data_IF_100736575516
#
_entry.id   IF_100736575516
#
_cell.length_a   1.000
_cell.length_b   1.000
_cell.length_c   1.000
_cell.angle_alpha   90.00
_cell.angle_beta   90.00
_cell.angle_gamma   90.00
#
_symmetry.space_group_name_H-M   'P 1'
#
loop_
_entity.id
_entity.type
_entity.pdbx_description
1 polymer ?
#
# COMPACT_ATOMS: atom_id res chain seq x y z
N UNK A 1 1.13 -6.58 16.11
CA UNK A 1 0.42 -7.22 16.96
C UNK A 1 -0.89 -7.90 15.91
N UNK A 2 -1.40 -8.90 16.45
CA UNK A 2 -2.39 -9.69 15.48
C UNK A 2 -3.98 -9.89 16.31
N UNK A 3 -4.57 -10.37 15.56
CA UNK A 3 -5.99 -10.63 16.22
C UNK A 3 -5.84 -12.40 15.82
N UNK A 4 -6.17 -13.14 16.89
CA UNK A 4 -6.14 -14.72 16.87
C UNK A 4 -7.38 -15.22 17.11
N UNK A 5 -7.56 -16.22 16.22
CA UNK A 5 -8.78 -17.64 17.27
C UNK A 5 -8.16 -18.49 17.17
N UNK A 6 -8.61 -19.29 17.93
CA UNK A 6 -8.21 -20.65 17.88
C UNK A 6 -9.54 -21.63 18.06
N UNK A 7 -10.07 -22.81 17.09
CA UNK A 7 -11.04 -23.65 17.28
C UNK A 7 -10.54 -24.95 17.53
N UNK A 8 -11.29 -25.65 18.60
CA UNK A 8 -10.88 -27.06 19.18
C UNK A 8 -11.75 -27.91 18.39
N UNK A 9 -11.76 -28.37 17.54
CA UNK A 9 -12.99 -29.29 17.31
C UNK A 9 -12.65 -30.88 18.01
N UNK A 10 -14.20 -31.87 17.45
CA UNK A 10 -14.12 -32.77 18.56
C UNK A 10 -13.42 -33.76 17.69
N UNK A 11 -12.83 -34.62 18.82
CA UNK A 11 -12.06 -36.13 18.27
C UNK A 11 -12.59 -36.54 17.16
N UNK A 12 -11.80 -37.06 16.19
CA UNK A 12 -12.48 -37.77 15.21
C UNK A 12 -12.61 -37.28 14.13
N UNK A 13 -12.68 -35.78 14.18
CA UNK A 13 -12.89 -34.88 13.04
C UNK A 13 -11.99 -34.98 11.84
N UNK A 14 -13.09 -35.19 10.47
CA UNK A 14 -12.09 -35.10 9.44
C UNK A 14 -11.19 -34.55 9.03
N UNK A 15 -10.24 -34.23 8.97
CA UNK A 15 -9.44 -33.67 7.97
C UNK A 15 -9.35 -33.21 6.70
N UNK A 16 -10.13 -34.25 5.98
CA UNK A 16 -10.71 -34.28 4.65
C UNK A 16 -11.73 -32.97 4.41
N UNK A 17 -12.31 -33.20 5.05
CA UNK A 17 -13.74 -32.95 5.45
C UNK A 17 -13.33 -30.84 5.97
N UNK A 18 -12.84 -30.83 6.80
CA UNK A 18 -12.29 -29.47 7.05
C UNK A 18 -11.51 -28.79 6.03
N UNK A 19 -10.51 -29.55 5.25
CA UNK A 19 -10.09 -28.54 3.97
C UNK A 19 -10.98 -28.15 3.15
N UNK A 20 -12.00 -29.15 2.75
CA UNK A 20 -13.14 -29.10 1.77
C UNK A 20 -14.12 -27.41 2.38
N UNK A 21 -14.10 -27.63 3.67
CA UNK A 21 -15.14 -26.32 4.45
C UNK A 21 -14.23 -25.10 4.16
N UNK A 22 -13.21 -25.38 4.88
CA UNK A 22 -11.93 -23.69 4.38
C UNK A 22 -11.90 -23.54 2.80
N UNK A 23 -11.84 -24.24 1.67
CA UNK A 23 -11.66 -24.18 0.61
C UNK A 23 -13.16 -23.24 0.14
N UNK A 24 -14.00 -24.16 0.14
CA UNK A 24 -15.54 -23.33 0.49
C UNK A 24 -15.08 -21.80 0.95
N UNK A 25 -14.71 -21.44 1.84
CA UNK A 25 -14.49 -20.20 2.57
C UNK A 25 -14.20 -18.96 1.85
N UNK A 26 -13.42 -19.85 0.60
CA UNK A 26 -11.96 -19.05 -0.06
C UNK A 26 -10.80 -18.75 0.21
N UNK A 27 -10.49 -19.42 0.57
CA UNK A 27 -9.34 -19.81 1.28
C UNK A 27 -8.35 -20.84 -0.14
N UNK A 28 -7.20 -19.97 0.02
CA UNK A 28 -6.04 -20.88 -1.18
C UNK A 28 -5.26 -21.26 0.27
N UNK A 29 -4.66 -22.60 -0.58
CA UNK A 29 -3.94 -23.25 0.25
C UNK A 29 -2.33 -22.58 -0.02
N UNK A 30 -1.44 -22.78 0.89
CA UNK A 30 -0.18 -21.59 0.54
C UNK A 30 1.25 -22.41 0.81
N UNK A 31 2.20 -22.95 0.61
CA UNK A 31 3.05 -23.09 0.81
C UNK A 31 4.10 -22.31 1.43
N UNK A 32 4.62 -21.90 2.57
CA UNK A 32 5.09 -21.16 3.24
C UNK A 32 6.55 -21.55 3.44
N UNK A 33 6.88 -22.96 3.20
CA UNK A 33 8.33 -23.35 3.07
C UNK A 33 8.41 -23.76 4.28
N UNK A 34 7.77 -23.39 5.25
CA UNK A 34 7.82 -23.26 6.56
C UNK A 34 7.86 -24.74 7.13
N UNK A 35 8.66 -25.53 7.96
CA UNK A 35 8.53 -27.25 8.45
C UNK A 35 7.77 -26.83 9.90
N UNK A 36 6.39 -26.60 10.15
CA UNK A 36 5.80 -26.46 11.69
C UNK A 36 5.29 -27.79 11.92
N UNK A 37 5.96 -28.07 13.26
CA UNK A 37 5.22 -29.87 13.80
C UNK A 37 3.93 -29.80 13.95
N UNK A 38 3.06 -30.82 13.82
CA UNK A 38 1.88 -30.79 13.95
C UNK A 38 1.09 -30.43 12.57
N UNK A 39 1.50 -29.17 11.74
CA UNK A 39 0.75 -28.59 10.67
C UNK A 39 0.19 -29.49 9.84
N UNK A 40 -1.48 -29.66 9.75
CA UNK A 40 -1.74 -30.21 8.56
C UNK A 40 -1.95 -29.49 7.29
N UNK A 41 -2.09 -28.05 7.21
CA UNK A 41 -2.71 -27.31 6.38
C UNK A 41 -2.17 -25.83 6.93
N UNK A 42 -2.10 -24.87 5.42
CA UNK A 42 -1.55 -23.66 5.61
C UNK A 42 -2.37 -23.09 4.65
N UNK A 43 -3.04 -21.85 4.52
CA UNK A 43 -4.34 -21.15 4.17
C UNK A 43 -4.44 -20.08 4.39
N UNK A 44 -4.24 -19.26 3.04
CA UNK A 44 -4.96 -17.49 2.98
C UNK A 44 -5.95 -17.15 2.43
N UNK A 45 -6.85 -16.24 2.89
CA UNK A 45 -8.36 -15.55 2.33
C UNK A 45 -7.64 -14.10 2.35
N UNK A 46 -7.87 -13.70 1.07
CA UNK A 46 -8.19 -12.50 0.72
C UNK A 46 -8.72 -11.92 -0.85
N UNK A 47 -9.74 -11.07 -0.79
CA UNK A 47 -10.88 -10.74 -1.16
C UNK A 47 -10.17 -8.53 -1.80
N UNK A 48 -9.61 -8.84 -3.04
CA UNK A 48 -9.41 -7.38 -3.53
C UNK A 48 -10.08 -6.87 -4.36
N UNK A 49 -11.42 -7.88 -4.29
CA UNK A 49 -12.60 -6.88 -4.79
C UNK A 49 -13.20 -5.66 -4.01
N UNK A 50 -13.20 -4.64 -4.71
CA UNK A 50 -13.60 -3.49 -3.86
C UNK A 50 -13.09 -2.71 -2.80
N UNK A 51 -11.56 -3.12 -2.89
CA UNK A 51 -10.90 -3.03 -1.58
C UNK A 51 -11.57 -3.47 -0.68
N UNK A 52 -12.20 -4.68 -0.31
CA UNK A 52 -12.59 -5.11 0.83
C UNK A 52 -11.48 -5.88 1.77
N UNK A 53 -10.54 -6.75 1.37
CA UNK A 53 -9.36 -6.68 2.05
C UNK A 53 -8.35 -6.39 2.30
N UNK A 54 -7.60 -6.14 3.34
CA UNK A 54 -6.71 -4.62 2.94
C UNK A 54 -5.14 -5.94 3.22
N UNK A 55 -5.41 -6.80 4.75
CA UNK A 55 -4.31 -8.15 4.62
C UNK A 55 -5.05 -9.28 4.76
N UNK A 56 -6.03 -9.32 4.70
CA UNK A 56 -6.64 -11.19 4.63
C UNK A 56 -6.46 -12.10 6.13
N UNK A 57 -6.70 -12.87 5.43
CA UNK A 57 -6.84 -13.53 6.88
C UNK A 57 -5.85 -15.26 6.61
N UNK A 58 -5.03 -14.93 7.69
CA UNK A 58 -4.14 -16.53 7.51
C UNK A 58 -4.39 -17.54 8.43
N UNK A 59 -4.93 -19.25 8.16
CA UNK A 59 -5.37 -19.89 8.48
C UNK A 59 -4.55 -20.96 8.91
N UNK A 60 -4.42 -21.87 9.60
CA UNK A 60 -2.89 -23.00 9.65
C UNK A 60 -4.05 -23.94 10.51
N UNK A 61 -4.13 -25.39 10.35
CA UNK A 61 -4.94 -26.64 10.82
C UNK A 61 -3.64 -27.48 11.41
N UNK A 62 -3.88 -27.56 12.58
CA UNK A 62 -2.96 -28.63 13.44
C UNK A 62 -3.71 -29.75 14.07
N UNK A 63 -2.61 -30.67 14.11
CA UNK A 63 -3.24 -31.62 15.16
C UNK A 63 -2.91 -31.46 16.67
N UNK A 64 -3.34 -31.46 17.76
CA UNK A 64 -3.60 -31.02 19.17
C UNK A 64 -4.35 -32.25 19.66
N UNK A 65 -3.17 -33.02 20.82
CA UNK A 65 -3.75 -33.46 21.88
C UNK A 65 -4.81 -34.67 21.46
N UNK A 66 -4.70 -35.24 20.04
CA UNK A 66 -5.93 -35.97 19.46
C UNK A 66 -7.02 -35.63 18.72
N UNK A 67 -6.87 -34.19 18.63
CA UNK A 67 -8.35 -33.58 18.00
C UNK A 67 -7.08 -32.33 16.90
N UNK A 68 -8.29 -32.05 15.89
CA UNK A 68 -8.38 -31.23 15.13
C UNK A 68 -8.11 -29.60 16.27
N UNK A 69 -7.43 -28.62 15.93
CA UNK A 69 -6.93 -27.66 16.20
C UNK A 69 -6.99 -26.55 14.64
N UNK A 70 -8.36 -25.60 14.93
CA UNK A 70 -7.74 -24.58 13.61
C UNK A 70 -7.35 -23.24 14.12
N UNK A 71 -6.20 -22.81 13.78
CA UNK A 71 -5.75 -21.49 14.00
C UNK A 71 -5.75 -20.30 12.93
N UNK A 72 -6.84 -19.15 13.49
CA UNK A 72 -6.57 -18.25 12.13
C UNK A 72 -6.15 -16.66 12.77
N UNK A 73 -5.44 -16.13 12.19
CA UNK A 73 -5.23 -14.58 12.32
C UNK A 73 -5.37 -13.41 11.19
N UNK A 74 -5.79 -12.45 11.86
CA UNK A 74 -5.60 -11.38 10.84
C UNK A 74 -4.25 -10.00 11.43
N UNK A 75 -4.20 -9.42 10.83
CA UNK A 75 -2.64 -8.65 11.38
C UNK A 75 -3.49 -7.30 11.85
N UNK A 76 -3.07 -6.46 12.61
CA UNK A 76 -3.46 -4.83 13.47
C UNK A 76 -4.21 -4.36 12.25
N UNK A 77 -3.02 -4.34 10.93
CA UNK A 77 -4.29 -3.05 10.13
C UNK A 77 -4.88 -3.80 8.86
N UNK A 78 -5.73 -4.90 9.74
CA UNK A 78 -7.06 -5.47 8.83
C UNK A 78 -7.91 -4.53 8.54
N UNK A 79 -8.55 -5.05 7.67
CA UNK A 79 -9.79 -4.42 7.50
C UNK A 79 -11.34 -4.84 8.45
N UNK A 80 -11.99 -3.67 8.37
CA UNK A 80 -13.44 -4.59 8.73
C UNK A 80 -13.74 -5.81 8.22
N UNK A 81 -13.80 -6.24 6.92
CA UNK A 81 -14.25 -7.48 5.90
C UNK A 81 -12.90 -8.47 6.71
N UNK A 82 -11.64 -8.13 6.65
CA UNK A 82 -10.80 -9.66 7.01
C UNK A 82 -11.39 -9.91 8.27
N UNK A 83 -11.81 -8.80 9.21
CA UNK A 83 -12.21 -9.85 10.61
C UNK A 83 -13.46 -10.17 10.65
N UNK A 84 -14.57 -9.76 9.80
CA UNK A 84 -15.59 -10.40 9.31
C UNK A 84 -15.69 -11.73 9.40
N UNK A 85 -14.34 -11.52 8.07
CA UNK A 85 -14.36 -13.18 7.25
C UNK A 85 -13.77 -13.99 8.33
N UNK A 86 -12.73 -13.33 9.34
CA UNK A 86 -12.04 -14.52 10.48
C UNK A 86 -13.43 -15.11 11.23
N UNK A 87 -14.41 -14.02 11.30
CA UNK A 87 -15.68 -14.63 12.18
C UNK A 87 -16.50 -15.56 11.49
N UNK A 88 -16.64 -15.30 10.36
CA UNK A 88 -17.55 -16.09 9.80
C UNK A 88 -16.95 -17.50 9.51
N UNK A 89 -15.56 -17.41 9.55
CA UNK A 89 -14.69 -18.75 9.39
C UNK A 89 -15.06 -19.30 10.42
N UNK A 90 -14.60 -18.84 11.79
CA UNK A 90 -14.89 -19.89 13.14
C UNK A 90 -16.79 -20.13 13.41
N UNK A 91 -17.56 -19.19 12.76
CA UNK A 91 -18.55 -19.69 12.87
C UNK A 91 -19.12 -20.68 12.13
N UNK A 92 -18.46 -20.56 10.50
CA UNK A 92 -19.09 -21.86 10.25
C UNK A 92 -18.57 -23.37 10.33
N UNK A 93 -17.14 -23.50 11.14
CA UNK A 93 -16.68 -24.11 11.31
C UNK A 93 -17.10 -24.86 12.58
N UNK A 94 -17.26 -23.96 13.68
CA UNK A 94 -18.40 -24.37 14.96
C UNK A 94 -19.25 -24.93 14.37
N UNK A 95 -20.40 -24.45 13.41
CA UNK A 95 -22.05 -24.83 13.20
C UNK A 95 -21.23 -26.13 12.36
N UNK A 96 -20.46 -26.42 11.34
CA UNK A 96 -20.43 -27.92 11.03
C UNK A 96 -20.16 -28.97 11.88
N UNK A 97 -18.82 -28.11 12.55
CA UNK A 97 -18.12 -29.48 13.24
C UNK A 97 -18.70 -29.60 14.65
N UNK A 98 -19.15 -28.55 15.28
CA UNK A 98 -19.19 -28.21 16.74
C UNK A 98 -17.90 -27.76 17.26
N UNK A 99 -18.04 -28.36 18.91
CA UNK A 99 -15.92 -28.30 19.29
C UNK A 99 -16.62 -26.19 20.07
N UNK A 100 -15.39 -25.83 20.54
CA UNK A 100 -15.37 -24.45 20.64
C UNK A 100 -14.02 -23.74 20.39
N UNK A 101 -14.44 -22.22 21.09
CA UNK A 101 -13.21 -21.28 20.13
C UNK A 101 -13.12 -20.29 21.21
N UNK A 102 -12.11 -19.80 21.13
CA UNK A 102 -11.18 -18.80 21.62
C UNK A 102 -11.06 -17.79 20.75
N UNK A 103 -11.13 -16.36 20.82
CA UNK A 103 -10.73 -15.49 20.70
C UNK A 103 -9.56 -14.13 21.56
N UNK A 104 -8.93 -13.40 20.60
CA UNK A 104 -8.69 -12.32 22.22
C UNK A 104 -9.17 -11.96 22.62
N UNK A 105 -10.80 -11.76 22.30
CA UNK A 105 -12.20 -11.33 23.12
C UNK A 105 -12.47 -12.11 24.25
N UNK A 106 -11.55 -13.47 24.37
CA UNK A 106 -11.90 -14.79 25.12
C UNK A 106 -13.08 -15.89 24.51
N UNK A 107 -12.85 -16.67 25.77
CA UNK A 107 -13.66 -18.04 25.06
C UNK A 107 -15.35 -17.81 24.85
N UNK A 108 -15.58 -18.14 23.86
CA UNK A 108 -16.88 -18.66 22.72
C UNK A 108 -17.06 -16.81 22.34
N UNK A 109 -16.55 -16.18 22.26
CA UNK A 109 -16.63 -14.11 21.83
C UNK A 109 -16.05 -14.13 20.81
N UNK A 110 -16.94 -13.67 19.28
CA UNK A 110 -16.16 -13.43 18.51
C UNK A 110 -15.49 -12.14 18.00
N UNK A 111 -14.68 -11.68 17.61
CA UNK A 111 -13.52 -10.77 17.37
C UNK A 111 -14.73 -9.23 16.53
N UNK A 112 -14.29 -8.27 17.54
CA UNK A 112 -15.74 -6.63 17.40
C UNK A 112 -14.73 -5.83 16.59
N UNK A 113 -15.52 -5.81 14.97
CA UNK A 113 -14.62 -4.67 14.92
C UNK A 113 -14.81 -2.99 15.49
N UNK A 114 -13.29 -2.45 15.16
CA UNK A 114 -13.67 -1.62 16.27
C UNK A 114 -14.56 0.19 15.74
N UNK A 115 -14.77 0.26 14.69
CA UNK A 115 -15.50 0.79 13.96
C UNK A 115 -16.22 0.32 12.58
N UNK A 116 -17.47 1.20 11.70
CA UNK A 116 -17.85 0.40 11.20
C UNK A 116 -17.36 0.54 9.43
N UNK A 117 -17.96 -0.26 8.78
CA UNK A 117 -16.90 -0.62 7.37
C UNK A 117 -16.95 0.96 6.57
N UNK A 118 -15.69 0.74 6.30
CA UNK A 118 -15.10 2.04 5.65
C UNK A 118 -15.83 1.70 4.27
N UNK A 119 -15.83 3.11 3.43
CA UNK A 119 -16.64 3.16 2.34
C UNK A 119 -15.19 2.33 1.03
N UNK A 120 -15.56 2.22 -0.23
CA UNK A 120 -15.30 1.54 -0.64
C UNK A 120 -13.63 2.23 -1.93
N UNK A 121 -13.88 3.95 -1.88
CA UNK A 121 -13.04 4.86 -1.81
C UNK A 121 -12.53 4.92 -0.78
N UNK A 122 -12.68 4.83 0.35
CA UNK A 122 -12.15 5.37 1.46
C UNK A 122 -10.68 4.10 1.47
N UNK A 123 -11.31 2.97 1.46
CA UNK A 123 -10.50 1.93 1.19
C UNK A 123 -9.43 1.71 0.27
N UNK A 124 -10.06 2.05 -1.03
CA UNK A 124 -9.31 2.31 -1.73
C UNK A 124 -7.84 3.70 -1.73
N UNK A 125 -7.99 4.55 -1.17
CA UNK A 125 -7.35 5.47 -1.04
C UNK A 125 -6.31 5.53 0.20
N UNK A 126 -6.83 4.64 1.11
CA UNK A 126 -6.06 4.42 2.29
C UNK A 126 -5.07 3.03 1.85
N UNK A 127 -5.20 1.90 1.14
CA UNK A 127 -4.31 1.13 0.64
C UNK A 127 -3.54 1.82 -0.59
N UNK A 128 -3.82 2.59 -1.26
CA UNK A 128 -2.48 3.33 -1.86
C UNK A 128 -1.79 3.86 -1.25
N UNK A 129 -2.38 4.51 -0.31
CA UNK A 129 -1.32 5.52 0.87
C UNK A 129 -0.36 4.23 1.89
N UNK A 130 -1.51 3.09 2.40
CA UNK A 130 -0.68 1.82 3.01
C UNK A 130 0.68 1.08 1.73
N UNK A 131 0.42 1.23 0.78
CA UNK A 131 1.78 0.66 -0.25
C UNK A 131 2.59 1.88 -0.35
N UNK A 132 1.60 2.75 -0.44
CA UNK A 132 2.86 4.42 -0.91
C UNK A 132 4.32 4.06 0.60
N UNK A 133 3.60 3.71 1.79
CA UNK A 133 4.69 4.06 3.14
C UNK A 133 5.27 2.63 3.19
N UNK A 134 4.64 1.30 2.77
CA UNK A 134 5.56 0.03 2.51
C UNK A 134 6.83 0.30 1.65
N UNK A 135 6.04 0.93 0.60
CA UNK A 135 7.32 0.85 -0.64
C UNK A 135 8.30 2.07 -0.37
N UNK A 136 8.29 3.63 0.29
CA UNK A 136 9.25 3.94 0.79
C UNK A 136 10.16 3.75 1.95
N UNK A 137 9.31 2.52 2.65
CA UNK A 137 9.72 2.10 3.94
C UNK A 137 11.16 1.10 3.38
N UNK A 138 11.10 0.55 2.36
CA UNK A 138 12.41 -0.07 1.33
C UNK A 138 13.43 0.87 1.26
N UNK A 139 13.25 2.07 1.06
CA UNK A 139 14.24 3.23 0.41
C UNK A 139 14.85 3.78 1.74
N UNK A 140 14.22 3.51 2.95
CA UNK A 140 14.64 3.93 4.32
C UNK A 140 15.25 2.83 4.71
N UNK A 141 15.06 1.46 4.35
CA UNK A 141 15.90 0.38 5.09
C UNK A 141 17.30 0.36 4.49
N UNK A 142 17.29 0.73 3.25
CA UNK A 142 18.44 1.04 2.07
C UNK A 142 19.55 1.76 2.57
N UNK A 143 19.02 2.90 2.68
CA UNK A 143 20.09 3.70 3.52
C UNK A 143 20.15 3.37 4.79
N UNK A 144 19.64 3.08 5.55
CA UNK A 144 19.68 2.47 7.24
C UNK A 144 20.84 1.59 6.48
N UNK A 145 21.07 0.40 6.17
CA UNK A 145 21.72 -0.75 6.03
C UNK A 145 22.91 -0.68 4.86
N UNK A 146 22.94 0.31 3.89
CA UNK A 146 24.26 0.42 2.92
C UNK A 146 25.16 0.94 3.49
N UNK A 147 26.36 0.25 3.28
CA UNK A 147 27.79 0.25 3.86
C UNK A 147 28.78 0.63 2.91
N UNK A 148 28.65 2.32 3.03
CA UNK A 148 29.67 2.40 2.01
C UNK A 148 30.50 3.62 3.07
N UNK A 149 31.88 2.72 2.98
CA UNK A 149 33.14 2.77 3.71
C UNK A 149 34.54 3.65 2.64
N UNK A 150 35.47 4.23 3.46
CA UNK A 150 36.52 4.48 2.95
C UNK A 150 36.49 6.06 2.56
N UNK A 151 37.49 6.91 2.17
CA UNK A 151 37.67 8.00 2.45
C UNK A 151 36.75 9.05 1.38
N UNK A 152 36.88 8.40 -0.37
CA UNK A 152 35.85 8.60 -1.13
C UNK A 152 33.91 8.46 -0.88
N UNK A 153 33.71 8.15 0.26
CA UNK A 153 32.10 7.94 0.25
C UNK A 153 32.05 9.02 1.83
N UNK A 154 32.31 10.11 1.34
CA UNK A 154 32.07 11.66 2.03
C UNK A 154 30.35 11.86 2.61
N UNK A 155 30.10 12.18 3.57
CA UNK A 155 28.66 12.35 4.27
C UNK A 155 28.44 14.28 3.99
N UNK A 156 29.31 15.11 3.33
CA UNK A 156 29.57 16.44 3.01
C UNK A 156 30.40 16.78 1.92
N UNK A 157 30.33 17.76 1.43
CA UNK A 157 30.68 18.20 0.14
C UNK A 157 32.16 18.15 0.41
N UNK A 158 33.17 17.85 -0.75
CA UNK A 158 34.43 17.44 -0.63
C UNK A 158 34.92 19.08 -0.48
N UNK A 159 35.95 19.42 -0.65
CA UNK A 159 37.25 20.88 -0.64
C UNK A 159 37.27 21.22 -2.17
N UNK A 160 37.42 20.07 -3.33
CA UNK A 160 37.04 19.79 -4.72
C UNK A 160 35.88 18.88 -5.27
N UNK A 161 35.79 19.81 -5.83
CA UNK A 161 33.89 19.66 -6.39
C UNK A 161 34.06 18.13 -7.45
N UNK A 162 35.14 18.06 -7.85
CA UNK A 162 35.11 17.02 -8.47
C UNK A 162 35.59 15.53 -8.12
N UNK A 163 36.39 16.01 -6.69
CA UNK A 163 35.42 14.45 -5.90
C UNK A 163 34.18 14.03 -5.72
N UNK A 164 33.46 15.16 -5.30
CA UNK A 164 32.02 14.55 -5.60
C UNK A 164 31.66 13.59 -6.55
N UNK A 165 32.08 14.19 -7.65
CA UNK A 165 31.43 13.23 -8.98
C UNK A 165 32.11 11.81 -8.73
N UNK A 166 32.85 11.69 -7.71
CA UNK A 166 33.62 10.02 -7.63
C UNK A 166 32.66 10.02 -6.38
N UNK A 167 31.88 10.82 -5.87
CA UNK A 167 31.21 10.10 -4.25
C UNK A 167 30.00 8.95 -4.03
N UNK A 168 30.84 7.70 -3.99
CA UNK A 168 29.80 6.17 -4.30
C UNK A 168 27.99 6.80 -3.41
N UNK A 169 28.45 7.67 -2.36
CA UNK A 169 27.22 8.38 -1.11
C UNK A 169 25.88 8.55 -2.18
N UNK A 170 27.01 9.79 -2.87
CA UNK A 170 25.83 10.62 -3.83
C UNK A 170 25.51 9.87 -5.02
N UNK A 171 26.15 9.84 -5.46
CA UNK A 171 25.62 8.60 -6.73
C UNK A 171 24.58 7.73 -6.04
N UNK A 172 24.43 6.65 -4.81
CA UNK A 172 23.25 6.03 -4.43
C UNK A 172 22.55 6.98 -4.17
N UNK A 173 22.88 8.38 -3.48
CA UNK A 173 21.40 9.18 -3.27
C UNK A 173 20.46 9.19 -4.65
N UNK A 174 21.45 9.53 -5.37
CA UNK A 174 20.97 10.07 -7.10
C UNK A 174 20.08 8.96 -7.59
N UNK A 175 20.62 7.38 -7.32
CA UNK A 175 19.73 6.10 -7.82
C UNK A 175 18.62 5.68 -7.07
N UNK A 176 18.37 6.33 -5.76
CA UNK A 176 17.46 6.29 -5.11
C UNK A 176 16.28 7.23 -5.55
N UNK A 177 16.32 8.73 -5.96
CA UNK A 177 15.73 9.68 -6.47
C UNK A 177 14.45 8.86 -7.90
N UNK A 178 15.17 8.14 -8.89
CA UNK A 178 13.97 7.49 -9.39
C UNK A 178 12.86 6.62 -8.72
N UNK A 179 13.27 5.67 -7.99
CA UNK A 179 12.30 5.19 -6.79
C UNK A 179 11.87 5.55 -6.14
N UNK A 180 11.81 6.73 -5.49
CA UNK A 180 11.14 7.63 -4.76
C UNK A 180 10.20 8.27 -5.30
N UNK A 181 10.44 8.34 -6.70
CA UNK A 181 9.17 9.18 -7.78
C UNK A 181 8.43 8.10 -7.75
N UNK A 182 8.97 6.86 -8.64
CA UNK A 182 7.99 5.93 -8.88
C UNK A 182 6.87 5.28 -7.75
N UNK A 183 7.68 5.59 -6.44
CA UNK A 183 6.62 5.49 -5.61
C UNK A 183 5.56 6.30 -5.25
N UNK A 184 5.99 7.68 -5.29
CA UNK A 184 5.19 8.57 -5.24
C UNK A 184 3.81 8.80 -6.33
N UNK A 185 4.71 8.08 -7.51
CA UNK A 185 3.65 8.12 -9.08
C UNK A 185 3.08 7.31 -8.55
N UNK A 186 2.90 5.97 -8.15
CA UNK A 186 2.22 4.75 -7.82
C UNK A 186 1.04 5.15 -6.99
N UNK A 187 1.46 5.80 -5.90
CA UNK A 187 0.28 6.28 -5.58
C UNK A 187 -1.09 7.60 -5.58
N UNK A 188 -0.81 8.09 -5.94
CA UNK A 188 -1.50 8.82 -6.81
C UNK A 188 -2.20 8.50 -7.69
N UNK A 189 -1.57 7.53 -8.70
CA UNK A 189 -1.99 6.64 -9.88
C UNK A 189 -3.40 5.43 -9.16
N UNK A 190 -3.09 5.01 -8.72
CA UNK A 190 -3.50 3.75 -7.63
C UNK A 190 -4.82 5.31 -7.16
N UNK A 191 -4.46 5.88 -6.23
CA UNK A 191 -5.58 6.93 -5.86
C UNK A 191 -6.58 7.52 -6.68
N UNK A 192 -6.07 7.65 -8.01
CA UNK A 192 -6.78 8.16 -9.53
C UNK A 192 -8.14 6.95 -9.51
N UNK A 193 -7.33 6.26 -9.66
CA UNK A 193 -8.14 4.62 -9.90
C UNK A 193 -9.14 5.19 -9.06
N UNK A 194 -8.88 4.75 -7.73
CA UNK A 194 -9.99 4.37 -6.48
C UNK A 194 -11.45 5.57 -6.92
N UNK A 195 -10.54 6.58 -7.07
CA UNK A 195 -11.53 8.14 -7.17
C UNK A 195 -12.90 8.06 -8.39
N UNK A 196 -11.45 7.39 -9.50
CA UNK A 196 -12.54 7.70 -10.93
C UNK A 196 -13.83 6.66 -11.12
N UNK A 197 -13.11 5.18 -10.02
CA UNK A 197 -14.22 4.34 -9.60
C UNK A 197 -15.64 4.73 -9.29
N UNK A 198 -15.31 5.82 -8.73
CA UNK A 198 -16.72 6.25 -7.75
C UNK A 198 -17.01 7.45 -7.76
N UNK A 199 -16.57 8.22 -8.63
CA UNK A 199 -16.66 9.41 -9.06
C UNK A 199 -17.99 9.82 -10.26
N UNK A 200 -18.08 8.56 -11.11
CA UNK A 200 -19.04 8.74 -12.05
C UNK A 200 -18.91 9.58 -13.11
N UNK A 201 -17.48 9.74 -13.68
CA UNK A 201 -17.21 10.56 -14.49
C UNK A 201 -15.98 9.95 -15.17
N UNK A 202 -16.35 8.70 -15.69
CA UNK A 202 -15.63 8.24 -16.47
C UNK A 202 -15.34 8.19 -18.12
N UNK A 203 -16.53 8.52 -18.51
CA UNK A 203 -16.95 9.23 -20.33
C UNK A 203 -16.03 10.65 -19.84
N UNK A 204 -16.31 11.51 -19.08
CA UNK A 204 -15.69 12.56 -19.35
C UNK A 204 -13.83 12.69 -19.30
N UNK A 205 -13.48 11.71 -18.68
CA UNK A 205 -11.95 11.58 -18.34
C UNK A 205 -11.37 10.94 -19.55
N UNK A 206 -12.22 9.84 -19.73
CA UNK A 206 -11.59 8.81 -21.25
C UNK A 206 -11.83 9.79 -22.53
N UNK A 207 -12.49 10.80 -22.82
CA UNK A 207 -12.62 11.80 -23.66
C UNK A 207 -11.42 12.90 -24.04
N UNK A 208 -10.89 13.28 -22.33
CA UNK A 208 -9.79 13.91 -22.37
C UNK A 208 -8.46 12.88 -22.49
N UNK A 209 -8.01 11.71 -22.37
CA UNK A 209 -7.28 10.75 -22.18
C UNK A 209 -6.63 10.44 -23.61
N UNK A 210 -6.90 10.89 -24.54
CA UNK A 210 -6.36 10.73 -26.36
C UNK A 210 -6.08 9.70 -26.31
N UNK A 211 -6.48 8.40 -25.90
CA UNK A 211 -5.89 7.09 -26.11
C UNK A 211 -5.59 6.41 -27.53
N UNK A 212 -4.71 5.94 -27.61
CA UNK A 212 -4.54 5.24 -28.72
C UNK A 212 -5.36 3.63 -28.85
N UNK A 213 -4.98 3.29 -30.29
CA UNK A 213 -5.34 2.22 -30.46
C UNK A 213 -4.95 0.66 -29.62
N UNK A 214 -3.65 0.84 -29.50
CA UNK A 214 -3.12 -0.21 -28.05
C UNK A 214 -3.60 0.38 -26.90
N UNK A 215 -3.63 1.43 -26.51
CA UNK A 215 -4.72 1.67 -24.89
C UNK A 215 -6.16 1.30 -25.21
N UNK A 216 -6.58 0.92 -26.19
CA UNK A 216 -7.94 0.66 -26.32
C UNK A 216 -8.49 -0.88 -25.95
N UNK A 217 -7.49 -1.26 -26.69
CA UNK A 217 -7.34 -2.99 -26.92
C UNK A 217 -7.08 -3.21 -25.14
N UNK A 218 -5.69 -2.68 -24.55
CA UNK A 218 -5.49 -2.72 -23.36
C UNK A 218 -6.59 -2.63 -22.32
N UNK A 219 -7.47 -1.60 -22.61
CA UNK A 219 -8.31 -0.97 -21.88
C UNK A 219 -9.72 -2.38 -21.85
N UNK A 220 -9.66 -3.10 -23.19
CA UNK A 220 -10.85 -4.25 -23.65
C UNK A 220 -10.38 -5.51 -22.61
N UNK A 221 -8.96 -5.64 -22.85
CA UNK A 221 -8.68 -6.68 -22.08
C UNK A 221 -8.74 -6.80 -20.33
N UNK A 222 -8.90 -5.38 -19.77
CA UNK A 222 -8.37 -5.44 -18.48
C UNK A 222 -9.26 -5.05 -17.85
N UNK A 223 -10.08 -6.17 -16.69
CA UNK A 223 -10.37 -6.11 -15.95
C UNK A 223 -11.23 -5.06 -15.10
N UNK A 224 -10.25 -3.86 -15.00
CA UNK A 224 -10.27 -2.92 -14.11
C UNK A 224 -9.95 -1.50 -15.36
N UNK A 225 -11.52 -1.16 -16.12
CA UNK A 225 -10.81 -0.36 -16.58
C UNK A 225 -10.25 1.14 -16.19
N UNK A 226 -10.48 1.48 -14.82
CA UNK A 226 -9.87 2.49 -13.99
C UNK A 226 -8.76 2.34 -14.74
N UNK A 227 -8.44 1.39 -14.01
CA UNK A 227 -6.36 1.00 -13.71
C UNK A 227 -6.07 1.87 -15.28
N UNK A 228 -6.17 1.00 -16.54
CA UNK A 228 -5.39 1.07 -17.73
C UNK A 228 -6.28 2.75 -18.17
N UNK A 229 -6.97 3.08 -17.63
CA UNK A 229 -7.04 4.76 -17.74
C UNK A 229 -5.90 5.58 -17.28
N UNK A 230 -6.21 5.18 -16.11
CA UNK A 230 -5.22 5.89 -15.26
C UNK A 230 -3.40 5.59 -15.85
N UNK A 231 -3.42 4.50 -16.08
CA UNK A 231 -1.72 4.51 -16.90
C UNK A 231 -1.60 5.24 -18.45
N UNK A 232 -2.71 6.18 -18.75
CA UNK A 232 -2.82 6.77 -19.54
C UNK A 232 -1.97 8.00 -19.18
N UNK A 233 -1.95 8.63 -18.11
CA UNK A 233 -1.57 9.48 -17.57
C UNK A 233 -0.47 9.80 -16.64
N UNK A 234 0.23 10.86 -16.59
CA UNK A 234 1.63 10.88 -15.77
C UNK A 234 1.04 11.41 -14.25
N UNK A 235 1.64 10.74 -13.39
CA UNK A 235 1.43 11.43 -12.04
C UNK A 235 2.74 11.44 -11.35
N UNK A 236 3.99 11.87 -11.96
CA UNK A 236 5.28 12.41 -11.25
C UNK A 236 5.06 14.08 -11.01
N UNK A 237 4.52 14.72 -12.01
CA UNK A 237 4.92 16.48 -11.35
C UNK A 237 3.53 16.64 -10.48
N UNK A 238 3.59 17.32 -9.73
CA UNK A 238 2.57 18.19 -8.85
C UNK A 238 1.37 18.77 -9.70
N UNK A 239 1.88 19.59 -10.27
CA UNK A 239 1.17 20.23 -11.41
C UNK A 239 0.03 19.20 -12.28
N UNK A 240 0.36 18.28 -13.13
CA UNK A 240 0.14 17.59 -13.74
C UNK A 240 -0.88 16.61 -13.16
N UNK A 241 -0.48 16.35 -11.16
CA UNK A 241 -1.53 15.49 -11.17
C UNK A 241 -2.26 16.65 -10.59
N UNK A 242 -2.08 17.55 -9.98
CA UNK A 242 -3.76 18.51 -10.01
C UNK A 242 -4.50 18.38 -11.01
N UNK A 243 -4.07 18.96 -12.42
CA UNK A 243 -4.82 18.87 -13.26
C UNK A 243 -5.95 17.69 -14.16
N UNK A 244 -4.89 16.13 -13.85
CA UNK A 244 -5.68 15.00 -13.89
C UNK A 244 -6.94 14.87 -13.06
N UNK A 245 -6.44 14.93 -11.30
CA UNK A 245 -7.41 14.96 -10.26
C UNK A 245 -8.35 16.42 -10.49
N UNK A 246 -8.68 17.50 -11.14
CA UNK A 246 -9.57 18.36 -12.02
C UNK A 246 -10.53 17.62 -12.96
N UNK A 247 -9.84 17.13 -13.86
CA UNK A 247 -10.75 15.88 -14.57
C UNK A 247 -11.84 15.77 -13.97
N UNK A 248 -11.39 15.13 -12.97
CA UNK A 248 -12.88 14.12 -12.18
C UNK A 248 -13.49 15.03 -11.43
N UNK A 249 -12.78 16.01 -10.81
CA UNK A 249 -13.91 17.18 -10.02
C UNK A 249 -13.11 18.66 -9.69
N UNK A 250 -13.17 19.24 -10.78
CA UNK A 250 -13.01 21.24 -10.88
C UNK A 250 -12.06 21.20 -9.35
N UNK A 251 -13.85 21.43 -8.52
CA UNK A 251 -13.20 22.09 -7.01
C UNK A 251 -12.18 20.66 -5.79
N UNK A 252 -11.52 19.74 -6.59
CA UNK A 252 -10.78 18.72 -5.52
C UNK A 252 -9.45 19.70 -6.31
N UNK A 253 -8.48 20.85 -5.05
CA UNK A 253 -7.54 20.97 -5.04
C UNK A 253 -5.99 20.27 -4.42
N UNK A 254 -5.79 19.22 -4.79
CA UNK A 254 -4.38 18.49 -4.62
C UNK A 254 -3.42 19.55 -4.45
N UNK A 255 -3.28 20.32 -5.57
CA UNK A 255 -1.98 21.32 -5.30
C UNK A 255 -1.93 22.56 -4.38
N UNK A 256 -3.41 22.93 -4.25
CA UNK A 256 -3.36 23.26 -3.03
C UNK A 256 -2.89 23.36 -2.00
N UNK A 257 -3.23 22.19 -1.40
CA UNK A 257 -3.15 20.83 -0.04
C UNK A 257 -1.48 20.87 -0.46
N UNK A 258 -0.69 20.49 -1.40
CA UNK A 258 1.02 20.66 -1.33
C UNK A 258 1.88 22.14 -1.36
N UNK A 259 0.81 22.73 -1.79
CA UNK A 259 1.67 24.68 -1.54
C UNK A 259 1.10 24.80 0.08
N UNK A 260 0.77 24.46 0.79
CA UNK A 260 0.25 24.79 2.56
C UNK A 260 1.68 25.50 3.00
N UNK A 261 2.08 26.09 3.71
CA UNK A 261 3.46 26.17 4.13
C UNK A 261 4.02 25.10 5.10
N UNK A 262 5.18 24.99 5.24
CA UNK A 262 5.93 23.63 5.92
C UNK A 262 7.35 24.14 6.07
N UNK A 263 7.45 23.68 7.06
CA UNK A 263 8.98 24.08 7.99
C UNK A 263 9.41 25.43 8.06
N UNK A 264 8.69 26.27 8.24
CA UNK A 264 8.69 27.67 7.36
C UNK A 264 9.39 28.24 6.34
N UNK A 265 9.76 26.70 5.71
CA UNK A 265 10.78 27.54 4.28
C UNK A 265 9.66 28.34 3.38
N UNK A 266 10.36 29.05 2.65
CA UNK A 266 9.68 29.82 1.77
C UNK A 266 9.66 29.18 0.22
N UNK A 267 10.34 27.62 -0.22
CA UNK A 267 9.50 26.66 -0.96
C UNK A 267 8.48 25.47 -0.80
N UNK A 268 7.69 25.49 -1.59
CA UNK A 268 6.27 24.31 -0.76
C UNK A 268 6.63 23.17 -1.33
N UNK A 269 6.21 22.40 -0.68
CA UNK A 269 6.13 21.23 -0.56
C UNK A 269 5.94 20.43 -2.37
N UNK A 270 5.30 21.57 -3.17
CA UNK A 270 4.68 21.03 -4.88
C UNK A 270 5.79 21.33 -5.23
N UNK A 271 6.66 22.75 -5.17
CA UNK A 271 7.70 23.23 -6.09
C UNK A 271 8.82 22.48 -5.69
N UNK A 272 9.27 21.67 -4.74
CA UNK A 272 10.56 21.02 -4.13
C UNK A 272 10.44 19.75 -4.65
N UNK A 273 9.23 19.30 -5.22
CA UNK A 273 8.67 17.79 -5.51
C UNK A 273 8.70 18.40 -6.98
N UNK A 274 8.21 19.34 -7.88
CA UNK A 274 9.07 19.62 -9.06
C UNK A 274 10.26 19.55 -9.20
N UNK A 275 10.47 20.09 -8.32
CA UNK A 275 12.44 19.99 -8.77
C UNK A 275 13.30 19.16 -8.29
N UNK A 276 12.76 17.53 -7.89
CA UNK A 276 13.13 16.26 -7.84
C UNK A 276 12.44 15.75 -9.04
N UNK A 277 11.76 15.74 -9.41
CA UNK A 277 11.11 15.53 -10.72
C UNK A 277 12.60 15.89 -12.05
N UNK A 278 13.05 17.21 -11.98
CA UNK A 278 13.52 17.52 -13.05
C UNK A 278 15.31 17.32 -12.84
N UNK A 279 15.81 16.84 -11.39
CA UNK A 279 16.62 16.31 -11.12
C UNK A 279 16.69 14.35 -11.08
N UNK A 280 15.82 14.12 -11.28
CA UNK A 280 15.25 12.95 -11.55
C UNK A 280 15.42 12.34 -13.53
N UNK A 281 15.12 13.27 -13.72
CA UNK A 281 15.33 13.13 -15.58
C UNK A 281 16.71 13.61 -16.27
N UNK A 282 17.10 14.42 -15.29
CA UNK A 282 18.86 15.18 -15.56
C UNK A 282 19.65 13.53 -15.55
N UNK A 283 19.57 13.31 -14.27
CA UNK A 283 20.17 11.93 -13.60
C UNK A 283 19.66 11.03 -14.60
N UNK A 284 18.71 9.93 -14.71
CA UNK A 284 18.24 9.02 -15.39
C UNK A 284 18.22 8.98 -17.27
N UNK A 285 18.63 10.45 -17.60
CA UNK A 285 18.61 10.68 -19.21
C UNK A 285 19.82 11.01 -19.65
N UNK A 286 20.91 11.86 -18.67
CA UNK A 286 22.29 12.28 -18.62
C UNK A 286 23.17 12.04 -18.26
N UNK A 287 22.74 11.34 -17.01
CA UNK A 287 23.84 10.62 -16.08
C UNK A 287 24.51 11.58 -15.10
N UNK A 288 23.72 12.70 -14.87
CA UNK A 288 23.83 14.46 -14.42
C UNK A 288 23.53 14.32 -12.70
N UNK A 289 24.87 13.79 -12.01
CA UNK A 289 23.98 13.49 -10.49
C UNK A 289 24.33 15.20 -9.66
N UNK A 290 23.36 15.12 -9.23
CA UNK A 290 23.11 16.10 -7.76
C UNK A 290 23.97 16.23 -7.10
N UNK A 291 25.41 16.52 -6.90
CA UNK A 291 26.21 17.18 -6.32
C UNK A 291 25.60 17.20 -4.84
N UNK A 292 24.57 17.86 -4.52
CA UNK A 292 23.91 18.54 -2.96
C UNK A 292 23.59 17.65 -2.58
N UNK A 293 23.18 16.20 -2.87
CA UNK A 293 21.81 14.98 -2.57
C UNK A 293 22.81 14.83 -1.37
N UNK A 294 23.03 14.89 -0.52
CA UNK A 294 23.84 14.07 0.81
C UNK A 294 22.63 13.38 1.54
N UNK A 295 23.05 12.37 2.53
CA UNK A 295 22.13 11.53 3.34
C UNK A 295 20.87 12.09 4.09
N UNK A 296 21.79 13.55 4.32
CA UNK A 296 19.95 14.07 5.16
C UNK A 296 19.38 14.95 3.82
N UNK A 297 19.94 15.68 3.08
CA UNK A 297 18.67 15.74 2.01
C UNK A 297 17.96 14.92 1.58
N UNK A 298 18.60 13.70 1.29
CA UNK A 298 17.71 12.74 0.96
C UNK A 298 16.28 11.95 2.05
N UNK A 299 16.53 12.30 3.25
CA UNK A 299 15.39 11.70 4.46
C UNK A 299 14.94 13.05 4.50
N UNK A 300 15.38 14.01 4.47
CA UNK A 300 14.73 15.16 4.36
C UNK A 300 13.69 15.41 2.82
N UNK A 301 13.80 14.77 1.63
CA UNK A 301 12.77 14.50 1.11
C UNK A 301 11.79 13.35 0.63
N UNK A 302 12.58 12.38 1.35
CA UNK A 302 11.27 11.19 1.93
C UNK A 302 10.80 11.98 2.96
N UNK A 303 10.77 12.46 3.94
CA UNK A 303 9.86 13.28 4.87
C UNK A 303 9.34 14.05 4.30
N UNK A 304 9.56 14.59 3.48
CA UNK A 304 8.38 16.19 2.90
C UNK A 304 7.32 15.17 1.39
N UNK A 305 7.74 14.43 0.99
CA UNK A 305 7.18 13.18 0.47
C UNK A 305 5.85 13.04 0.76
N UNK A 306 6.29 12.08 2.03
CA UNK A 306 4.96 11.64 3.02
C UNK A 306 3.99 13.15 3.23
N UNK A 307 4.59 14.04 4.14
CA UNK A 307 3.83 14.99 4.14
C UNK A 307 2.96 15.63 3.23
N UNK A 308 3.29 15.81 1.65
CA UNK A 308 2.75 15.92 0.61
C UNK A 308 1.79 15.07 0.52
N UNK A 309 1.95 13.56 0.71
CA UNK A 309 0.65 12.45 0.46
C UNK A 309 -0.33 12.38 1.41
N UNK A 310 0.63 12.78 2.76
CA UNK A 310 -0.54 13.16 3.86
C UNK A 310 -1.55 14.13 3.33
N UNK A 311 -1.33 14.85 2.88
CA UNK A 311 -1.97 16.56 2.80
C UNK A 311 -2.80 16.62 1.31
N UNK A 312 -2.35 15.02 0.37
CA UNK A 312 -3.41 14.87 -0.59
C UNK A 312 -4.36 14.08 0.22
N UNK A 313 -4.35 12.98 0.99
CA UNK A 313 -4.98 12.07 1.74
C UNK A 313 -6.26 12.74 2.26
N UNK A 314 -5.69 13.71 3.01
CA UNK A 314 -7.15 14.68 4.06
C UNK A 314 -7.64 15.57 2.94
N UNK A 315 -6.92 16.23 1.94
CA UNK A 315 -7.84 16.96 1.00
C UNK A 315 -8.68 16.48 0.30
N UNK A 316 -8.28 14.71 0.04
CA UNK A 316 -9.46 13.29 -1.01
C UNK A 316 -10.67 13.31 0.44
N UNK A 317 -10.14 12.72 1.60
CA UNK A 317 -11.12 12.51 2.58
C UNK A 317 -12.30 13.70 2.65
N UNK A 318 -11.75 14.92 3.02
CA UNK A 318 -12.68 16.31 3.11
C UNK A 318 -13.72 16.31 2.05
N UNK A 319 -12.98 16.59 0.78
CA UNK A 319 -13.85 16.46 -0.36
C UNK A 319 -14.99 16.09 -0.74
N UNK A 320 -14.19 13.96 -0.23
CA UNK A 320 -15.61 12.91 -0.28
C UNK A 320 -16.26 12.83 0.64
N UNK A 321 -15.94 13.59 1.68
CA UNK A 321 -16.87 12.82 3.01
C UNK A 321 -15.81 11.66 3.99
N UNK A 322 -15.50 11.45 3.39
CA UNK A 322 -14.57 10.28 4.35
C UNK A 322 -13.34 10.31 5.29
N UNK A 323 -13.72 9.69 6.28
CA UNK A 323 -12.31 10.08 7.52
C UNK A 323 -11.07 8.99 7.14
N UNK A 324 -9.91 10.05 7.43
CA UNK A 324 -8.87 9.25 6.69
C UNK A 324 -8.26 8.14 7.80
N UNK A 325 -7.47 7.31 7.29
CA UNK A 325 -7.35 6.36 8.01
C UNK A 325 -5.67 5.90 8.22
N UNK A 326 -4.92 6.14 9.30
CA UNK A 326 -3.58 6.43 9.47
C UNK A 326 -3.24 4.79 10.25
N UNK A 327 -3.75 4.32 10.46
CA UNK A 327 -3.13 2.70 11.18
C UNK A 327 -2.83 1.73 10.11
N UNK A 328 -0.91 1.64 10.53
CA UNK A 328 -0.55 0.75 10.22
C UNK A 328 0.41 -0.24 10.56
#
# INVERSE_FOLDING_TARGET
MSYESENKLPAGTSVKRLKEVVELLGYMSVKDGFKIPERVGCYFWHDPSEYKSWTGVELSIYYDEGALKLSTRTRVSRSYWDLTHQNKTIKMVRDIFGGTFVTDEGASRYLQPEHPPPSPLSSGCYLARWKFNNALLKARWYLSCRKLEGDAARDAPSPLSFLDEMNPRLLSNNLLVPFIIAVWEEYYRATFTAVLRYADKREVVLKKARLSHAQLEQIAAEKQIERAIAECFSFQRPSVIGDNFKMIDARLDLVGAMRKPHRRRKVTLSDSIESLVVARNAFVHAGDMDMSLFDKDLQTIMSDIVVAVDRSYEAIGSHFGFTTIHDY
#
